data_IF_996982983925
#
_entry.id   IF_996982983925
#
_cell.length_a   1.000
_cell.length_b   1.000
_cell.length_c   1.000
_cell.angle_alpha   90.00
_cell.angle_beta   90.00
_cell.angle_gamma   90.00
#
_symmetry.space_group_name_H-M   'P 1'
#
loop_
_entity.id
_entity.type
_entity.pdbx_description
1 polymer ?
#
# COMPACT_ATOMS: atom_id res chain seq x y z
N UNK A 1 43.40 -18.75 -10.50
CA UNK A 1 42.00 -18.26 -10.55
C UNK A 1 41.74 -17.56 -9.63
N UNK A 2 41.29 -16.78 -9.58
CA UNK A 2 40.11 -16.34 -8.55
C UNK A 2 39.21 -15.64 -8.75
N UNK A 3 37.88 -16.46 -8.56
CA UNK A 3 36.73 -16.19 -9.93
C UNK A 3 36.07 -14.70 -8.55
N UNK A 4 35.97 -13.56 -9.05
CA UNK A 4 35.41 -12.36 -8.37
C UNK A 4 34.00 -12.38 -8.93
N UNK A 5 33.01 -13.28 -8.05
CA UNK A 5 32.02 -13.01 -8.38
C UNK A 5 31.12 -11.87 -8.19
N UNK A 6 31.01 -11.29 -9.28
CA UNK A 6 30.45 -10.17 -9.08
C UNK A 6 28.46 -10.59 -8.95
N UNK A 7 28.27 -9.97 -7.77
CA UNK A 7 27.10 -10.13 -7.10
C UNK A 7 26.46 -9.03 -7.79
N UNK A 8 25.56 -8.80 -8.98
CA UNK A 8 25.10 -7.67 -9.69
C UNK A 8 24.13 -7.47 -8.72
N UNK A 9 24.04 -6.16 -8.72
CA UNK A 9 23.50 -5.17 -7.53
C UNK A 9 21.94 -5.11 -8.42
N UNK A 10 21.64 -5.61 -9.76
CA UNK A 10 20.52 -6.00 -10.05
C UNK A 10 19.68 -7.09 -9.56
N UNK A 11 20.41 -8.10 -9.28
CA UNK A 11 19.54 -9.73 -8.22
C UNK A 11 19.30 -9.13 -6.99
N UNK A 12 20.12 -7.87 -6.23
CA UNK A 12 19.47 -7.77 -4.82
C UNK A 12 18.21 -7.03 -5.55
N UNK A 13 18.27 -6.33 -5.68
CA UNK A 13 16.88 -5.43 -6.17
C UNK A 13 15.67 -6.30 -6.36
N UNK A 14 15.99 -7.08 -7.42
CA UNK A 14 14.56 -8.29 -7.52
C UNK A 14 14.19 -8.85 -6.88
N UNK A 15 15.14 -9.56 -5.90
CA UNK A 15 14.85 -10.00 -4.91
C UNK A 15 13.70 -9.35 -4.21
N UNK A 16 13.77 -8.54 -3.77
CA UNK A 16 13.90 -7.14 -2.52
C UNK A 16 12.40 -6.70 -2.91
N UNK A 17 12.09 -7.25 -4.44
CA UNK A 17 11.03 -6.75 -5.48
C UNK A 17 10.04 -8.23 -5.36
N UNK A 18 10.35 -8.99 -4.95
CA UNK A 18 9.95 -10.26 -5.07
C UNK A 18 9.05 -10.82 -3.49
N UNK A 19 9.96 -10.80 -2.74
CA UNK A 19 9.30 -10.27 -1.37
C UNK A 19 8.34 -9.21 -1.03
N UNK A 20 8.59 -8.23 -1.37
CA UNK A 20 7.28 -7.22 -1.00
C UNK A 20 6.00 -7.90 -2.01
N UNK A 21 5.95 -8.53 -3.38
CA UNK A 21 5.27 -8.66 -4.14
C UNK A 21 4.18 -9.71 -3.24
N UNK A 22 5.15 -10.94 -2.41
CA UNK A 22 4.65 -12.05 -1.98
C UNK A 22 3.92 -11.31 -0.58
N UNK A 23 4.19 -10.77 0.00
CA UNK A 23 3.38 -9.77 1.09
C UNK A 23 2.30 -9.28 0.71
N UNK A 24 2.00 -8.67 -0.40
CA UNK A 24 1.10 -7.93 -0.99
C UNK A 24 -0.63 -8.74 -1.71
N UNK A 25 -0.98 -8.17 -1.24
CA UNK A 25 -2.64 -8.49 -0.97
C UNK A 25 -3.18 -9.29 -3.19
N UNK A 26 -3.08 -10.04 -3.31
CA UNK A 26 -3.82 -10.41 -4.10
C UNK A 26 -5.43 -10.11 -4.71
N UNK A 27 -5.86 -10.03 -6.08
CA UNK A 27 -7.16 -9.58 -6.83
C UNK A 27 -7.94 -10.05 -5.59
N UNK A 28 -9.06 -9.49 -5.53
CA UNK A 28 -10.65 -10.54 -4.64
C UNK A 28 -10.22 -10.58 -3.38
N UNK A 29 -9.04 -10.25 -2.65
CA UNK A 29 -9.02 -10.63 -1.25
C UNK A 29 -9.61 -9.73 -0.29
N UNK A 30 -9.89 -9.76 0.86
CA UNK A 30 -10.80 -9.09 1.59
C UNK A 30 -9.42 -8.64 2.21
N UNK A 31 -9.68 -7.31 2.69
CA UNK A 31 -8.55 -6.33 3.66
C UNK A 31 -9.67 -5.72 4.61
N UNK A 32 -9.31 -5.74 6.13
CA UNK A 32 -10.39 -5.43 6.97
C UNK A 32 -9.47 -4.22 7.64
N UNK A 33 -10.12 -2.81 7.72
CA UNK A 33 -9.69 -1.78 8.23
C UNK A 33 -10.26 -1.68 9.40
N UNK A 34 -10.17 -0.17 9.85
CA UNK A 34 -10.83 -0.01 11.37
C UNK A 34 -12.31 -0.07 11.12
N UNK A 35 -12.58 0.65 10.42
CA UNK A 35 -14.14 0.95 10.16
C UNK A 35 -14.93 -0.12 8.85
N UNK A 36 -14.48 -0.52 8.15
CA UNK A 36 -15.11 -1.41 7.24
C UNK A 36 -13.95 -2.17 6.56
N UNK A 37 -14.69 -3.26 5.28
CA UNK A 37 -13.88 -4.33 4.39
C UNK A 37 -13.87 -3.89 3.05
N UNK A 38 -12.77 -4.32 2.89
CA UNK A 38 -12.33 -3.69 1.40
C UNK A 38 -12.39 -4.92 0.27
N UNK A 39 -12.62 -5.29 -0.48
CA UNK A 39 -11.95 -5.94 -1.48
C UNK A 39 -11.47 -5.55 -2.59
N UNK A 40 -9.94 -6.30 -3.16
CA UNK A 40 -9.03 -5.35 -3.34
C UNK A 40 -9.50 -6.16 -5.12
N UNK A 41 -9.28 -5.13 -6.15
CA UNK A 41 -9.26 -5.17 -7.29
C UNK A 41 -8.13 -4.88 -8.38
N UNK A 42 -7.47 -3.69 -9.05
CA UNK A 42 -6.62 -4.05 -9.66
C UNK A 42 -5.35 -3.15 -8.86
N UNK A 43 -4.46 -3.68 -9.04
CA UNK A 43 -3.18 -3.15 -9.09
C UNK A 43 -3.17 -1.50 -10.04
N UNK A 44 -3.23 -0.45 -9.07
CA UNK A 44 -2.67 0.68 -9.40
C UNK A 44 -1.68 1.14 -10.20
N UNK A 45 -0.23 1.03 -8.67
CA UNK A 45 1.00 1.46 -9.13
C UNK A 45 1.51 0.31 -8.48
N UNK A 46 2.93 0.25 -8.69
CA UNK A 46 4.05 -0.86 -7.98
C UNK A 46 4.75 0.48 -7.13
N UNK A 47 5.37 0.16 -6.28
CA UNK A 47 6.32 0.53 -5.57
C UNK A 47 7.39 -0.39 -4.67
N UNK A 48 8.58 0.20 -4.44
CA UNK A 48 9.80 -0.44 -3.46
C UNK A 48 9.04 -0.81 -2.76
N UNK A 49 8.36 -0.40 -1.65
CA UNK A 49 8.36 -1.05 -0.38
C UNK A 49 6.40 -1.53 -0.33
N UNK A 50 6.20 -1.47 -1.20
CA UNK A 50 4.37 -2.22 -1.67
C UNK A 50 3.75 -1.25 -2.75
N UNK A 51 2.45 -0.97 -2.56
CA UNK A 51 1.67 -1.04 -4.36
C UNK A 51 0.36 0.12 -3.66
N UNK A 52 -0.22 0.59 -4.98
CA UNK A 52 -1.64 1.16 -4.60
C UNK A 52 -2.87 0.24 -5.69
N UNK A 53 -3.69 -0.08 -4.69
CA UNK A 53 -4.72 -1.10 -5.23
C UNK A 53 -6.00 -0.09 -5.38
N UNK A 54 -6.37 -0.36 -6.68
CA UNK A 54 -8.22 0.11 -6.66
C UNK A 54 -9.07 -1.20 -4.87
N UNK A 55 -9.81 -0.72 -4.39
CA UNK A 55 -10.71 -1.54 -3.67
C UNK A 55 -11.90 -1.32 -3.43
N UNK A 56 -12.78 -2.05 -3.37
CA UNK A 56 -14.34 -2.30 -3.21
C UNK A 56 -14.88 -2.35 -1.45
N UNK A 57 -15.78 -1.05 -1.34
CA UNK A 57 -15.82 -1.07 -0.03
C UNK A 57 -17.06 -2.10 0.41
N UNK A 58 -16.90 -2.81 1.05
CA UNK A 58 -18.60 -4.11 1.49
C UNK A 58 -19.87 -3.62 1.30
N UNK A 59 -19.54 -2.49 2.04
CA UNK A 59 -21.22 -2.22 2.58
C UNK A 59 -21.94 -1.12 1.37
N UNK A 60 -21.35 -0.98 0.48
CA UNK A 60 -21.63 0.01 -0.43
C UNK A 60 -21.13 0.13 -1.73
N UNK A 61 -20.46 -0.72 -2.24
CA UNK A 61 -19.49 -1.25 -3.22
C UNK A 61 -18.51 0.22 -3.52
N UNK A 62 -18.68 1.24 -2.85
CA UNK A 62 -17.61 2.03 -3.39
C UNK A 62 -16.02 1.92 -3.37
N UNK A 63 -15.71 2.86 -4.84
CA UNK A 63 -14.16 2.57 -4.93
C UNK A 63 -13.85 3.71 -4.71
N UNK A 64 -12.50 2.89 -3.87
CA UNK A 64 -10.91 3.73 -3.22
C UNK A 64 -9.61 3.26 -3.36
N UNK A 65 -8.92 4.45 -3.51
CA UNK A 65 -7.39 3.83 -3.49
C UNK A 65 -6.88 3.25 -1.89
N UNK A 66 -6.41 2.07 -2.07
CA UNK A 66 -5.55 1.47 -0.77
C UNK A 66 -3.92 1.61 -1.14
N UNK A 67 -3.10 2.29 -0.44
CA UNK A 67 -1.70 2.41 -0.66
C UNK A 67 -1.63 1.36 0.70
N UNK A 68 -0.35 0.71 0.32
CA UNK A 68 -0.05 -0.61 1.19
C UNK A 68 2.09 -0.07 1.72
N UNK A 69 1.87 -0.68 2.15
CA UNK A 69 3.48 -0.91 2.63
C UNK A 69 3.55 -1.99 3.45
N UNK A 70 4.89 -2.91 3.28
CA UNK A 70 4.72 -4.00 3.72
C UNK A 70 5.59 -4.07 5.27
N UNK A 71 4.86 -4.81 6.39
CA UNK A 71 5.17 -4.66 7.64
C UNK A 71 7.21 -4.84 7.84
N UNK A 72 7.47 -5.76 7.12
CA UNK A 72 9.12 -6.01 7.38
C UNK A 72 9.86 -4.94 6.95
N UNK A 73 9.31 -3.96 6.20
CA UNK A 73 10.03 -2.66 5.65
C UNK A 73 10.57 -1.59 7.22
N UNK A 74 11.38 -1.03 7.23
CA UNK A 74 11.72 -0.09 7.86
C UNK A 74 11.45 1.73 7.26
N UNK A 75 10.48 1.43 6.46
CA UNK A 75 10.16 2.52 5.50
C UNK A 75 8.91 2.93 6.64
N UNK A 76 8.97 4.81 6.65
CA UNK A 76 7.82 4.84 7.67
C UNK A 76 6.75 6.18 6.31
N UNK A 77 7.26 5.68 4.92
CA UNK A 77 6.50 6.54 4.19
C UNK A 77 4.98 6.58 4.58
N UNK A 78 4.17 5.44 4.82
CA UNK A 78 2.71 5.46 4.71
C UNK A 78 2.59 6.35 5.87
N UNK A 79 3.11 5.99 7.32
CA UNK A 79 2.68 6.84 8.81
C UNK A 79 3.01 8.37 8.25
N UNK A 80 3.53 8.90 7.25
CA UNK A 80 3.91 10.31 6.56
C UNK A 80 2.44 10.55 5.87
N UNK A 81 2.44 9.66 5.01
CA UNK A 81 1.22 10.10 4.07
C UNK A 81 -0.55 9.86 5.03
N UNK A 82 -0.36 8.75 6.13
CA UNK A 82 -1.28 9.13 7.14
C UNK A 82 -1.52 10.30 7.55
N UNK A 83 -0.58 11.09 8.40
CA UNK A 83 0.03 12.38 9.45
C UNK A 83 -0.55 13.44 7.89
N UNK A 84 -0.05 13.66 7.18
CA UNK A 84 -0.88 14.84 6.18
C UNK A 84 -2.13 14.74 5.47
N UNK A 85 -2.26 13.52 4.94
CA UNK A 85 -4.27 12.90 4.50
C UNK A 85 -4.89 13.63 5.68
N UNK A 86 -4.77 13.31 6.89
CA UNK A 86 -5.32 13.64 8.43
C UNK A 86 -5.33 15.43 8.38
N UNK A 87 -4.24 15.94 8.25
CA UNK A 87 -4.23 17.08 8.52
C UNK A 87 -4.57 17.97 7.23
N UNK A 88 -4.81 17.67 6.14
CA UNK A 88 -5.42 17.87 4.94
C UNK A 88 -7.08 18.06 4.97
N UNK A 89 -7.52 17.07 5.70
CA UNK A 89 -8.85 16.85 5.37
C UNK A 89 -9.01 18.14 6.52
N UNK A 90 -8.47 18.02 8.05
CA UNK A 90 -8.44 19.10 8.66
C UNK A 90 -8.61 20.65 8.58
N UNK A 91 -7.61 20.78 7.56
CA UNK A 91 -7.55 21.91 6.27
C UNK A 91 -8.58 22.53 5.33
N UNK A 92 -9.73 21.18 5.63
CA UNK A 92 -10.59 21.36 4.22
C UNK A 92 -9.70 21.46 2.63
N UNK A 93 -8.38 20.69 2.83
CA UNK A 93 -7.74 21.14 1.45
C UNK A 93 -8.33 20.12 0.53
N UNK A 94 -8.94 20.79 -0.25
CA UNK A 94 -9.98 19.74 -1.35
C UNK A 94 -9.38 19.47 -2.57
N UNK A 95 -7.96 19.65 -2.48
CA UNK A 95 -6.82 19.04 -3.58
C UNK A 95 -6.60 18.03 -3.36
N UNK A 96 -6.69 17.53 -2.19
CA UNK A 96 -6.00 16.84 -1.30
C UNK A 96 -7.13 15.21 -1.57
N UNK A 97 -6.13 14.28 -1.73
CA UNK A 97 -6.89 12.79 -1.54
C UNK A 97 -7.31 13.04 0.00
N UNK A 98 -8.68 12.62 0.02
CA UNK A 98 -9.11 12.59 1.65
C UNK A 98 -9.34 10.91 2.41
N UNK A 99 -8.74 11.36 3.27
CA UNK A 99 -8.40 9.88 4.22
C UNK A 99 -9.77 9.06 4.71
N UNK A 100 -9.86 7.82 3.88
CA UNK A 100 -11.26 6.73 4.60
C UNK A 100 -11.13 6.31 5.63
N UNK A 101 -9.74 4.98 5.77
CA UNK A 101 -10.10 4.60 6.71
C UNK A 101 -8.21 3.79 6.93
N UNK A 102 -8.01 2.75 7.72
CA UNK A 102 -6.58 2.29 7.65
C UNK A 102 -6.51 0.91 8.32
N UNK A 103 -5.49 0.25 8.12
CA UNK A 103 -5.76 -1.46 8.83
C UNK A 103 -4.24 -1.64 8.62
N UNK A 104 -3.66 -2.93 9.60
CA UNK A 104 -2.54 -3.52 9.85
C UNK A 104 -2.74 -5.12 9.63
N UNK A 105 -2.57 -5.63 8.23
CA UNK A 105 -2.48 -7.52 8.08
C UNK A 105 -1.34 -8.12 8.79
N UNK A 106 -1.11 -8.26 9.90
CA UNK A 106 -0.21 -8.73 10.95
C UNK A 106 0.70 -9.95 9.97
N UNK A 107 1.93 -9.65 10.09
CA UNK A 107 3.42 -10.30 8.90
C UNK A 107 2.82 -9.54 7.66
N UNK A 108 2.43 -8.95 6.81
CA UNK A 108 2.22 -8.84 5.79
C UNK A 108 2.08 -7.38 5.45
N UNK A 109 1.31 -6.48 5.51
CA UNK A 109 1.38 -5.17 5.20
C UNK A 109 -0.21 -4.47 6.29
N UNK A 110 0.75 -2.89 6.01
CA UNK A 110 -0.10 -1.68 7.10
C UNK A 110 -0.60 -1.00 5.30
N UNK A 111 -2.03 -0.29 5.64
CA UNK A 111 -2.45 0.12 4.29
C UNK A 111 -2.94 1.33 4.71
N UNK A 112 -3.81 2.40 4.23
CA UNK A 112 -4.36 3.03 4.35
C UNK A 112 -4.95 3.44 3.07
N UNK A 113 -6.24 3.76 3.38
CA UNK A 113 -7.53 3.79 2.05
C UNK A 113 -7.84 5.11 2.18
N UNK A 114 -7.82 5.90 0.81
CA UNK A 114 -8.11 7.46 0.33
C UNK A 114 -9.01 7.40 -0.56
N UNK A 115 -10.01 8.27 -0.82
CA UNK A 115 -10.74 8.54 -1.90
C UNK A 115 -9.73 8.73 -3.26
N UNK A 116 -10.14 7.90 -4.55
CA UNK A 116 -9.53 7.82 -5.66
C UNK A 116 -8.83 9.40 -6.32
N UNK A 117 -7.83 9.10 -6.65
CA UNK A 117 -7.18 10.37 -7.17
C UNK A 117 -7.97 10.60 -8.64
N UNK A 118 -7.98 12.10 -8.85
CA UNK A 118 -8.90 11.92 -10.01
C UNK A 118 -8.08 12.87 -11.21
#
# INVERSE_FOLDING_TARGET
MSDDGQVSLESSCERELSDVERLLPSRNQLIKGKESSYAVARKISQGRYGAVFEVLRQNDGRRFAAKLEVCETHSHGLHLDYTVLCQAMKANAVHFPRFIDRGKIEGHFRFVVMTMPG
#
